data_IF_962987106390
#
_entry.id   IF_962987106390
#
_cell.length_a   1.000
_cell.length_b   1.000
_cell.length_c   1.000
_cell.angle_alpha   90.00
_cell.angle_beta   90.00
_cell.angle_gamma   90.00
#
_symmetry.space_group_name_H-M   'P 1'
#
loop_
_entity.id
_entity.type
_entity.pdbx_description
1 polymer ?
#
# COMPACT_ATOMS: atom_id res chain seq x y z
N UNK A 1 17.10 6.04 7.83
CA UNK A 1 17.56 6.97 6.92
C UNK A 1 16.93 6.36 5.06
N UNK A 2 16.06 7.33 4.97
CA UNK A 2 15.17 7.24 3.61
C UNK A 2 15.38 7.10 2.41
N UNK A 3 16.06 6.03 1.58
CA UNK A 3 16.45 5.68 0.54
C UNK A 3 15.69 6.49 -0.53
N UNK A 4 15.72 7.67 -0.97
CA UNK A 4 15.42 7.86 -2.65
C UNK A 4 15.97 6.70 -3.38
N UNK A 5 15.28 6.16 -4.57
CA UNK A 5 15.69 5.67 -5.54
C UNK A 5 15.72 6.61 -6.68
N UNK A 6 16.90 7.08 -6.49
CA UNK A 6 17.63 8.40 -7.41
C UNK A 6 15.95 9.45 -8.01
N UNK A 7 16.62 10.84 -8.81
CA UNK A 7 15.97 11.57 -8.55
C UNK A 7 14.30 11.41 -9.80
N UNK A 8 15.03 10.51 -10.43
CA UNK A 8 14.36 9.54 -11.07
C UNK A 8 12.88 8.36 -10.64
N UNK A 9 11.83 8.50 -10.97
CA UNK A 9 10.34 7.07 -10.62
C UNK A 9 11.59 6.24 -11.31
N UNK A 10 11.57 4.88 -10.60
CA UNK A 10 11.65 3.65 -10.68
C UNK A 10 10.95 3.29 -12.34
N UNK A 11 12.03 2.35 -13.00
CA UNK A 11 11.39 2.27 -14.08
C UNK A 11 10.32 1.55 -14.38
N UNK A 12 8.97 1.81 -15.04
CA UNK A 12 7.92 1.02 -15.24
C UNK A 12 7.22 1.56 -13.81
N UNK A 13 7.48 2.47 -12.93
CA UNK A 13 6.36 2.97 -12.02
C UNK A 13 5.17 3.07 -13.02
N UNK A 14 4.04 3.03 -12.03
CA UNK A 14 2.72 3.59 -12.83
C UNK A 14 2.61 4.65 -11.81
N UNK A 15 1.32 5.28 -12.12
CA UNK A 15 1.22 6.64 -11.06
C UNK A 15 -0.46 6.11 -10.62
N UNK A 16 -0.19 6.04 -8.73
CA UNK A 16 -2.12 5.26 -8.62
C UNK A 16 -3.13 6.49 -9.23
N UNK A 17 -4.12 5.80 -9.51
CA UNK A 17 -5.11 6.34 -10.12
C UNK A 17 -5.81 7.38 -9.00
N UNK A 18 -6.34 8.37 -9.35
CA UNK A 18 -7.00 9.34 -8.09
C UNK A 18 -8.13 9.35 -7.58
N UNK A 19 -8.93 8.94 -6.97
CA UNK A 19 -10.18 9.22 -6.92
C UNK A 19 -10.68 10.71 -6.73
N UNK A 20 -12.31 11.02 -7.69
CA UNK A 20 -12.54 12.22 -7.78
C UNK A 20 -13.62 12.32 -6.69
N UNK A 21 -13.33 13.39 -6.24
CA UNK A 21 -14.48 14.25 -5.24
C UNK A 21 -15.78 13.66 -5.44
N UNK A 22 -16.91 13.22 -4.72
CA UNK A 22 -18.18 13.18 -4.93
C UNK A 22 -18.80 13.74 -3.46
N UNK A 23 -19.93 13.96 -4.07
CA UNK A 23 -21.19 14.16 -2.37
C UNK A 23 -21.60 12.65 -1.83
N UNK A 24 -22.08 11.65 -2.78
CA UNK A 24 -22.07 10.28 -2.23
C UNK A 24 -21.53 9.51 -3.31
N UNK A 25 -21.74 8.44 -3.12
CA UNK A 25 -21.20 7.30 -3.60
C UNK A 25 -21.59 7.04 -5.07
N UNK A 26 -21.47 6.58 -6.47
CA UNK A 26 -21.76 6.25 -7.46
C UNK A 26 -22.84 4.85 -7.34
N UNK A 27 -23.85 4.72 -7.75
CA UNK A 27 -24.71 3.36 -7.40
C UNK A 27 -24.98 2.71 -8.99
N UNK A 28 -25.36 1.30 -9.33
CA UNK A 28 -25.70 0.73 -10.07
C UNK A 28 -24.59 -0.73 -10.52
N UNK A 29 -24.82 -1.24 -11.11
CA UNK A 29 -24.70 -2.40 -11.76
C UNK A 29 -22.80 -2.55 -12.18
N UNK A 30 -22.76 -1.37 -12.39
CA UNK A 30 -20.79 -0.96 -13.13
C UNK A 30 -19.82 -0.93 -12.00
N UNK A 31 -20.63 -0.51 -10.66
CA UNK A 31 -19.91 -0.30 -9.32
C UNK A 31 -19.65 -1.11 -8.71
N UNK A 32 -18.56 -1.18 -8.17
CA UNK A 32 -17.95 -1.70 -6.83
C UNK A 32 -17.33 -0.74 -5.59
N UNK A 33 -18.08 -1.15 -4.48
CA UNK A 33 -17.26 -0.37 -3.41
C UNK A 33 -16.77 -0.75 -2.52
N UNK A 34 -15.83 -0.16 -2.00
CA UNK A 34 -14.48 -0.61 -1.09
C UNK A 34 -14.58 0.28 0.27
N UNK A 35 -14.07 -0.09 0.99
CA UNK A 35 -13.88 0.56 2.27
C UNK A 35 -12.72 1.44 2.18
N UNK A 36 -12.94 2.72 2.30
CA UNK A 36 -11.89 3.82 2.04
C UNK A 36 -11.01 3.69 3.64
N UNK A 37 -10.01 2.87 3.77
CA UNK A 37 -9.08 3.07 5.25
C UNK A 37 -8.56 4.59 4.95
N UNK A 38 -7.83 4.66 6.20
CA UNK A 38 -7.11 5.48 6.51
C UNK A 38 -5.38 5.02 7.03
N UNK A 39 -4.48 5.39 5.76
CA UNK A 39 -3.05 4.51 6.17
C UNK A 39 -2.40 5.30 5.23
N UNK A 40 -1.16 4.54 4.87
CA UNK A 40 -0.20 4.85 3.64
C UNK A 40 -0.51 4.14 2.45
N UNK A 41 -0.60 5.06 1.52
CA UNK A 41 -1.15 4.46 0.10
C UNK A 41 0.36 4.16 -0.51
N UNK A 42 0.36 2.67 -0.75
CA UNK A 42 1.93 2.02 -1.44
C UNK A 42 1.72 1.10 -2.53
N UNK A 43 2.46 1.24 -3.84
CA UNK A 43 2.83 0.01 -4.31
C UNK A 43 3.46 -0.61 -4.24
N UNK A 44 3.17 -2.32 -4.14
CA UNK A 44 3.83 -3.09 -3.93
C UNK A 44 4.19 -3.96 -4.99
N UNK A 45 5.67 -3.53 -5.42
CA UNK A 45 6.42 -4.50 -6.61
C UNK A 45 6.88 -5.66 -6.29
N UNK A 46 6.68 -6.72 -6.58
CA UNK A 46 7.55 -8.32 -6.80
C UNK A 46 7.91 -8.41 -7.87
N UNK A 47 9.54 -9.18 -8.07
CA UNK A 47 9.85 -9.29 -9.30
C UNK A 47 10.98 -10.19 -8.65
N UNK A 48 10.58 -11.82 -8.83
CA UNK A 48 11.45 -13.14 -8.42
C UNK A 48 11.21 -12.76 -6.98
N UNK A 49 12.41 -12.62 -5.82
CA UNK A 49 12.69 -12.37 -4.75
C UNK A 49 12.44 -11.10 -3.87
N UNK A 50 12.74 -10.04 -4.76
CA UNK A 50 12.55 -8.99 -4.37
C UNK A 50 11.56 -8.15 -4.38
N UNK A 51 11.23 -7.70 -3.25
CA UNK A 51 9.94 -7.01 -2.91
C UNK A 51 10.48 -5.41 -2.85
N UNK A 52 9.91 -4.60 -3.22
CA UNK A 52 9.46 -3.02 -3.13
C UNK A 52 8.25 -2.50 -2.43
N UNK A 53 7.88 -1.63 -1.44
CA UNK A 53 7.24 -0.57 -1.21
C UNK A 53 7.19 0.53 -1.96
N UNK A 54 6.16 0.96 -2.73
CA UNK A 54 6.42 2.90 -3.21
C UNK A 54 5.64 3.50 -2.98
N UNK A 55 5.69 4.73 -2.32
CA UNK A 55 4.70 5.44 -1.70
C UNK A 55 4.16 6.32 -3.15
N UNK A 56 3.50 6.94 -3.08
CA UNK A 56 3.01 7.78 -4.17
C UNK A 56 4.38 9.13 -5.30
N UNK A 57 5.13 8.94 -3.85
CA UNK A 57 5.93 10.18 -3.85
C UNK A 57 7.57 9.34 -5.00
N UNK A 58 7.54 7.83 -5.14
CA UNK A 58 8.46 7.09 -5.54
C UNK A 58 9.32 7.10 -4.62
N UNK A 59 9.41 7.19 -3.06
CA UNK A 59 10.48 6.65 -2.04
C UNK A 59 10.21 4.53 -2.02
N UNK A 60 10.96 4.49 -1.66
CA UNK A 60 10.87 2.57 -1.17
C UNK A 60 10.80 2.56 0.27
N UNK A 61 9.85 2.43 0.36
CA UNK A 61 9.39 2.19 2.24
C UNK A 61 9.70 0.81 2.79
N UNK A 62 9.97 -0.23 1.92
CA UNK A 62 10.19 -2.01 2.08
C UNK A 62 10.73 -1.90 3.32
N UNK A 63 11.74 -1.37 3.86
CA UNK A 63 12.30 -1.28 5.28
C UNK A 63 11.71 -1.25 6.43
N UNK A 64 10.22 -0.14 6.44
CA UNK A 64 9.55 0.44 7.13
C UNK A 64 8.12 -0.67 7.24
N UNK A 65 8.05 -1.77 6.47
CA UNK A 65 6.94 -2.08 6.19
C UNK A 65 7.73 -3.75 6.18
N UNK A 66 8.09 -4.43 6.70
CA UNK A 66 9.17 -5.85 6.74
C UNK A 66 7.77 -7.26 6.73
N UNK A 67 6.47 -6.20 7.21
CA UNK A 67 5.58 -7.25 7.44
C UNK A 67 4.93 -7.71 6.18
N UNK A 68 4.67 -6.48 5.26
CA UNK A 68 4.35 -6.35 4.23
C UNK A 68 5.23 -7.13 2.80
N UNK A 69 6.28 -7.18 3.66
CA UNK A 69 7.63 -7.37 2.62
C UNK A 69 7.60 -9.18 2.61
N UNK A 70 7.28 -9.54 3.67
CA UNK A 70 7.37 -10.87 4.02
C UNK A 70 6.36 -11.67 3.78
N UNK A 71 4.83 -11.09 3.92
CA UNK A 71 3.46 -11.46 2.95
C UNK A 71 3.58 -11.40 1.56
N UNK A 72 4.41 -10.63 0.98
CA UNK A 72 4.44 -10.50 -0.64
C UNK A 72 5.28 -11.65 -0.90
N UNK A 73 6.16 -11.87 -0.45
CA UNK A 73 7.36 -13.22 -0.73
C UNK A 73 6.25 -14.33 -0.90
N UNK A 74 5.61 -14.81 -0.25
CA UNK A 74 4.57 -15.77 0.12
C UNK A 74 3.50 -16.39 -0.67
N UNK A 75 3.08 -15.23 -1.46
CA UNK A 75 2.48 -14.87 -2.69
C UNK A 75 2.92 -16.37 -3.34
N UNK A 76 1.93 -16.59 -4.24
CA UNK A 76 2.46 -17.85 -5.26
C UNK A 76 2.88 -16.94 -6.47
N UNK A 77 2.41 -15.74 -6.99
CA UNK A 77 2.65 -15.01 -8.07
C UNK A 77 4.27 -14.61 -7.80
N UNK A 78 4.96 -14.44 -8.74
CA UNK A 78 6.92 -14.64 -8.50
C UNK A 78 7.08 -12.42 -8.66
N UNK A 79 6.01 -12.51 -9.86
CA UNK A 79 5.84 -11.08 -10.78
C UNK A 79 4.49 -10.10 -10.62
N UNK A 80 4.55 -8.80 -9.80
CA UNK A 80 3.29 -8.25 -9.70
C UNK A 80 3.41 -6.94 -8.86
N UNK A 81 2.52 -5.89 -9.32
CA UNK A 81 2.34 -4.53 -8.57
C UNK A 81 1.12 -4.57 -8.04
N UNK A 82 0.68 -4.63 -6.91
CA UNK A 82 -0.33 -3.67 -6.41
C UNK A 82 -0.60 -2.93 -5.53
N UNK A 83 -1.38 -1.95 -5.56
CA UNK A 83 -1.91 -0.73 -5.08
C UNK A 83 -2.61 -1.47 -4.39
N UNK A 84 -2.17 -0.38 -3.26
CA UNK A 84 -2.97 -0.60 -1.71
C UNK A 84 -2.73 0.43 -0.45
N UNK A 85 -3.19 -0.11 0.77
CA UNK A 85 -3.13 1.08 2.02
C UNK A 85 -2.15 -0.55 2.60
N UNK A 86 -1.25 0.49 3.57
CA UNK A 86 -0.65 -0.34 4.28
C UNK A 86 -1.74 0.36 5.64
N UNK A 87 -1.85 -0.18 6.70
CA UNK A 87 -2.80 0.13 7.62
C UNK A 87 -2.71 -0.82 9.06
N UNK A 88 -2.87 0.06 10.08
CA UNK A 88 -2.89 -0.66 11.88
C UNK A 88 -4.11 -1.07 11.80
N UNK A 89 -4.97 -2.03 11.79
CA UNK A 89 -6.06 -2.43 11.84
C UNK A 89 -6.76 -2.64 13.75
N UNK A 90 -6.87 -1.94 14.21
CA UNK A 90 -7.94 -2.29 15.42
C UNK A 90 -8.66 -3.62 15.51
N UNK A 91 -8.91 -4.52 16.65
CA UNK A 91 -9.71 -5.45 17.44
C UNK A 91 -11.02 -5.08 16.67
N UNK A 92 -11.77 -3.97 16.34
CA UNK A 92 -13.02 -3.87 15.86
C UNK A 92 -13.16 -3.45 14.40
N UNK A 93 -11.72 -3.67 13.63
CA UNK A 93 -11.83 -3.70 11.87
C UNK A 93 -11.38 -2.15 11.56
N UNK A 94 -11.31 -1.01 12.77
CA UNK A 94 -11.12 0.46 12.12
C UNK A 94 -9.54 0.62 12.05
N UNK A 95 -9.31 1.45 11.14
CA UNK A 95 -7.54 1.55 11.03
C UNK A 95 -7.69 2.85 11.74
N UNK A 96 -6.30 2.10 12.36
CA UNK A 96 -5.37 3.73 13.28
C UNK A 96 -4.46 4.46 12.94
N UNK A 97 -4.73 5.19 11.80
CA UNK A 97 -3.41 6.57 11.81
C UNK A 97 -2.51 6.80 12.32
N UNK A 98 -3.07 6.74 13.14
CA UNK A 98 -2.03 7.81 14.51
C UNK A 98 -1.06 6.88 14.78
N UNK A 99 -1.61 5.43 15.18
CA UNK A 99 -0.90 4.65 15.48
C UNK A 99 0.59 4.36 14.60
N UNK A 100 -0.34 4.18 13.13
CA UNK A 100 0.70 3.29 11.73
C UNK A 100 1.60 4.92 11.94
N UNK A 101 1.01 6.27 11.94
CA UNK A 101 2.31 7.62 12.12
C UNK A 101 3.19 6.98 13.38
N UNK A 102 2.91 6.53 14.14
CA UNK A 102 4.00 6.59 15.60
C UNK A 102 4.66 5.16 15.41
N UNK A 103 4.41 4.74 14.36
CA UNK A 103 4.87 2.94 14.39
C UNK A 103 6.15 3.48 14.66
N UNK A 104 7.36 2.19 15.04
CA UNK A 104 8.39 1.90 15.22
C UNK A 104 8.99 0.37 15.56
N UNK A 105 8.85 -0.24 14.30
CA UNK A 105 8.68 -1.53 14.51
C UNK A 105 7.76 -2.51 14.81
N UNK A 106 7.61 -3.24 13.50
CA UNK A 106 6.41 -4.07 12.70
C UNK A 106 5.60 -5.37 12.85
N UNK A 107 4.67 -5.25 13.99
CA UNK A 107 4.10 -7.05 13.80
C UNK A 107 2.64 -6.93 13.72
N UNK A 108 2.09 -5.49 13.58
CA UNK A 108 0.79 -5.14 13.50
C UNK A 108 0.42 -4.56 12.03
N UNK A 109 1.15 -4.48 11.88
CA UNK A 109 0.68 -3.26 9.74
C UNK A 109 0.27 -4.54 8.84
N UNK A 110 -1.27 -4.48 8.69
CA UNK A 110 -2.19 -5.39 7.53
C UNK A 110 -1.78 -4.52 5.93
N UNK A 111 -1.95 -4.82 4.79
CA UNK A 111 -2.37 -4.84 3.54
C UNK A 111 -3.63 -4.75 3.24
N UNK A 112 -4.25 -4.05 3.03
CA UNK A 112 -5.53 -3.98 1.98
C UNK A 112 -5.14 -3.68 0.91
N UNK A 113 -6.11 -4.24 -0.10
CA UNK A 113 -5.84 -3.71 -1.54
C UNK A 113 -7.04 -2.79 -2.12
N UNK A 114 -6.47 -1.59 -2.80
CA UNK A 114 -7.78 -0.89 -3.23
C UNK A 114 -7.72 -1.40 -5.05
N UNK A 115 -8.72 -1.57 -5.18
CA UNK A 115 -9.11 -1.97 -6.59
C UNK A 115 -9.22 -1.06 -6.99
#
# INVERSE_FOLDING_TARGET
>A
MLRRVADRRPSGFVEPCRPSKASAPPSGPEWVHEIKHDGFRLLMRRVGARVRCFTRGGYDWADRFPAIVEAARTMKAVSFLIDGEAVICRDDGISDFNALCSLRGDHDVSWLFST
#
